data_IF_469273866034
#
_entry.id   IF_469273866034
#
_cell.length_a   1.000
_cell.length_b   1.000
_cell.length_c   1.000
_cell.angle_alpha   90.00
_cell.angle_beta   90.00
_cell.angle_gamma   90.00
#
_symmetry.space_group_name_H-M   'P 1'
#
loop_
_entity.id
_entity.type
_entity.pdbx_description
1 polymer ?
#
# COMPACT_ATOMS: atom_id res chain seq x y z
N UNK A 1 18.87 -22.24 -39.14
CA UNK A 1 18.92 -22.68 -38.03
C UNK A 1 18.70 -24.01 -37.94
N UNK A 2 19.35 -25.07 -37.32
CA UNK A 2 18.75 -26.38 -36.75
C UNK A 2 17.65 -26.02 -35.35
N UNK A 3 16.51 -26.96 -35.71
CA UNK A 3 15.55 -27.34 -34.91
C UNK A 3 16.19 -27.63 -33.46
N UNK A 4 15.82 -26.77 -32.25
CA UNK A 4 15.89 -27.35 -31.03
C UNK A 4 15.02 -28.14 -29.96
N UNK A 5 15.37 -29.31 -29.97
CA UNK A 5 14.01 -29.66 -28.98
C UNK A 5 14.39 -29.67 -27.52
N UNK A 6 13.67 -28.68 -27.36
CA UNK A 6 13.55 -28.05 -25.84
C UNK A 6 13.32 -29.35 -24.77
N UNK A 7 12.35 -30.28 -25.02
CA UNK A 7 12.00 -31.16 -24.32
C UNK A 7 13.08 -31.76 -24.15
N UNK A 8 14.05 -32.16 -24.75
CA UNK A 8 15.15 -33.44 -24.73
C UNK A 8 16.45 -32.37 -23.89
N UNK A 9 16.28 -31.23 -24.26
CA UNK A 9 17.52 -30.46 -23.52
C UNK A 9 16.72 -30.42 -22.06
N UNK A 10 15.91 -30.52 -21.68
CA UNK A 10 15.29 -30.56 -20.41
C UNK A 10 15.08 -32.15 -19.75
N UNK A 11 15.63 -33.24 -20.95
CA UNK A 11 15.39 -34.47 -20.33
C UNK A 11 14.06 -35.15 -20.31
N UNK A 12 13.17 -34.48 -21.07
CA UNK A 12 11.67 -34.49 -21.01
C UNK A 12 11.74 -35.76 -22.05
N UNK A 13 10.75 -36.58 -22.21
CA UNK A 13 10.27 -37.33 -23.34
C UNK A 13 8.92 -37.58 -23.82
N UNK A 14 8.16 -36.59 -23.45
CA UNK A 14 6.85 -35.84 -24.38
C UNK A 14 6.84 -34.66 -23.76
N UNK A 15 6.02 -33.91 -24.84
CA UNK A 15 5.25 -32.63 -25.20
C UNK A 15 3.99 -32.72 -23.88
N UNK A 16 3.38 -33.27 -23.62
CA UNK A 16 2.32 -34.00 -22.39
C UNK A 16 3.17 -33.53 -20.94
N UNK A 17 3.48 -32.65 -20.82
CA UNK A 17 4.05 -32.58 -19.21
C UNK A 17 3.35 -31.35 -19.15
N UNK A 18 3.36 -31.19 -17.40
CA UNK A 18 2.64 -30.31 -16.50
C UNK A 18 3.77 -29.21 -16.31
N UNK A 19 3.47 -27.96 -15.67
CA UNK A 19 3.97 -26.78 -15.95
C UNK A 19 4.89 -27.37 -14.46
N UNK A 20 4.54 -28.23 -13.34
CA UNK A 20 5.34 -28.16 -12.15
C UNK A 20 6.86 -29.45 -12.73
N UNK A 21 6.63 -30.50 -13.66
CA UNK A 21 7.22 -31.16 -14.40
C UNK A 21 8.37 -30.12 -15.15
N UNK A 22 7.94 -29.83 -15.86
CA UNK A 22 8.53 -28.37 -16.47
C UNK A 22 9.60 -28.38 -15.45
N UNK A 23 9.49 -27.05 -14.49
CA UNK A 23 9.90 -26.84 -13.39
C UNK A 23 10.96 -27.84 -12.40
N UNK A 24 10.73 -28.96 -12.45
CA UNK A 24 11.68 -29.90 -11.58
C UNK A 24 12.25 -30.47 -12.52
N UNK A 25 12.47 -30.65 -13.89
CA UNK A 25 13.26 -30.88 -15.00
C UNK A 25 14.24 -29.79 -15.44
N UNK A 26 13.63 -28.71 -14.95
CA UNK A 26 14.74 -27.61 -14.94
C UNK A 26 15.62 -27.66 -13.93
N UNK A 27 14.85 -27.34 -13.02
CA UNK A 27 15.92 -27.44 -11.34
C UNK A 27 17.14 -28.33 -11.74
N UNK A 28 16.65 -29.65 -11.89
CA UNK A 28 17.52 -31.03 -12.56
C UNK A 28 19.00 -30.73 -13.33
N UNK A 29 18.18 -30.13 -14.31
CA UNK A 29 19.72 -29.64 -15.22
C UNK A 29 20.12 -28.49 -15.18
N UNK A 30 19.63 -27.57 -14.31
CA UNK A 30 20.29 -25.76 -13.74
C UNK A 30 21.66 -26.42 -13.11
N UNK A 31 21.08 -27.26 -11.86
CA UNK A 31 21.84 -28.02 -10.90
C UNK A 31 23.35 -28.37 -11.59
N UNK A 32 22.71 -29.26 -12.61
CA UNK A 32 23.66 -30.48 -13.02
C UNK A 32 25.18 -29.25 -14.29
N UNK A 33 24.52 -28.45 -14.73
CA UNK A 33 25.77 -27.71 -15.08
C UNK A 33 25.64 -25.84 -14.94
N UNK A 34 25.73 -26.01 -13.45
CA UNK A 34 25.81 -24.98 -12.79
C UNK A 34 26.62 -24.38 -13.50
N UNK A 35 27.73 -22.90 -13.35
CA UNK A 35 28.63 -22.40 -13.56
C UNK A 35 29.94 -22.34 -12.26
N UNK A 36 28.96 -22.75 -10.93
CA UNK A 36 29.84 -22.94 -9.68
C UNK A 36 30.06 -24.25 -9.48
N UNK A 37 29.47 -25.37 -10.11
CA UNK A 37 29.69 -26.66 -10.33
C UNK A 37 30.91 -27.13 -11.25
N UNK A 38 30.50 -26.25 -12.35
CA UNK A 38 31.61 -26.60 -13.76
C UNK A 38 32.57 -25.74 -14.06
N UNK A 39 33.07 -24.85 -13.00
CA UNK A 39 33.99 -23.90 -13.72
C UNK A 39 35.30 -23.95 -14.65
N UNK A 40 34.88 -23.37 -15.50
CA UNK A 40 36.01 -23.31 -16.57
C UNK A 40 35.49 -24.11 -17.82
N UNK A 41 34.32 -25.23 -17.34
CA UNK A 41 33.64 -25.80 -18.87
C UNK A 41 32.75 -25.23 -19.98
N UNK A 42 33.13 -24.88 -20.61
CA UNK A 42 32.92 -24.34 -21.93
C UNK A 42 31.60 -25.06 -22.33
N UNK A 43 31.15 -26.18 -22.30
CA UNK A 43 30.30 -27.28 -22.67
C UNK A 43 29.00 -27.12 -21.46
N UNK A 44 29.48 -26.94 -20.69
CA UNK A 44 28.40 -26.71 -19.62
C UNK A 44 27.80 -25.13 -19.76
N UNK A 45 28.81 -24.17 -19.76
CA UNK A 45 28.21 -22.78 -19.86
C UNK A 45 27.08 -22.29 -21.18
N UNK A 46 27.90 -23.32 -22.34
CA UNK A 46 26.69 -24.05 -23.61
C UNK A 46 25.28 -24.49 -23.27
N UNK A 47 25.61 -25.29 -22.25
CA UNK A 47 24.57 -26.37 -22.17
C UNK A 47 23.74 -25.53 -21.11
N UNK A 48 24.10 -24.66 -20.12
CA UNK A 48 23.46 -24.17 -19.33
C UNK A 48 22.17 -22.62 -20.11
N UNK A 49 22.91 -22.60 -21.40
CA UNK A 49 22.20 -21.49 -22.03
C UNK A 49 20.93 -21.96 -22.68
N UNK A 50 21.21 -23.34 -23.19
CA UNK A 50 20.04 -24.09 -24.09
C UNK A 50 19.27 -24.53 -22.57
N UNK A 51 19.31 -24.87 -21.55
CA UNK A 51 18.37 -25.08 -20.47
C UNK A 51 17.55 -24.31 -20.31
N UNK A 52 17.98 -22.88 -20.01
CA UNK A 52 17.38 -21.71 -19.82
C UNK A 52 16.77 -21.37 -20.78
N UNK A 53 17.13 -21.42 -22.27
CA UNK A 53 15.96 -20.90 -23.01
C UNK A 53 14.98 -21.77 -23.32
N UNK A 54 14.84 -23.12 -23.10
CA UNK A 54 13.91 -24.48 -23.19
C UNK A 54 13.17 -24.40 -21.79
N UNK A 55 13.30 -23.69 -20.61
CA UNK A 55 12.62 -23.55 -19.95
C UNK A 55 11.65 -22.00 -19.87
N UNK A 56 12.32 -21.06 -20.45
CA UNK A 56 11.58 -19.65 -20.81
C UNK A 56 10.86 -19.66 -21.70
N UNK A 57 10.88 -20.82 -22.55
CA UNK A 57 9.95 -21.08 -23.90
C UNK A 57 8.37 -22.20 -22.96
N UNK A 58 8.95 -23.24 -22.57
CA UNK A 58 8.09 -24.23 -22.07
C UNK A 58 6.94 -24.15 -20.77
N UNK A 59 7.51 -23.09 -19.71
CA UNK A 59 6.94 -22.51 -18.46
C UNK A 59 5.39 -21.93 -18.76
N UNK A 60 5.86 -21.24 -19.85
CA UNK A 60 4.78 -20.23 -20.23
C UNK A 60 3.94 -21.28 -20.84
N UNK A 61 2.09 -21.24 -20.49
CA UNK A 61 1.31 -21.62 -21.11
C UNK A 61 1.33 -21.19 -22.78
N UNK A 62 1.14 -20.17 -22.85
CA UNK A 62 1.15 -19.52 -24.29
C UNK A 62 2.53 -20.23 -25.51
N UNK A 63 3.38 -19.36 -25.27
CA UNK A 63 4.61 -19.89 -25.45
C UNK A 63 4.74 -21.73 -25.83
N UNK A 64 4.19 -22.21 -25.22
CA UNK A 64 4.63 -23.79 -24.61
C UNK A 64 3.65 -24.05 -25.90
N UNK A 65 1.89 -23.68 -26.04
CA UNK A 65 1.46 -24.15 -27.51
C UNK A 65 1.57 -23.84 -28.33
N UNK A 66 2.26 -22.50 -28.61
CA UNK A 66 3.20 -22.21 -30.01
C UNK A 66 3.97 -23.29 -30.63
N UNK A 67 5.20 -23.49 -29.49
CA UNK A 67 6.61 -24.12 -29.57
C UNK A 67 5.82 -25.90 -29.55
N UNK A 68 4.85 -26.45 -29.02
CA UNK A 68 4.42 -27.60 -29.00
C UNK A 68 3.49 -27.70 -30.67
N UNK A 69 3.02 -27.11 -31.68
CA UNK A 69 3.22 -27.01 -33.16
C UNK A 69 4.27 -27.00 -33.54
N UNK A 70 4.84 -26.99 -33.33
CA UNK A 70 6.29 -26.93 -34.38
C UNK A 70 7.01 -28.10 -33.75
N UNK A 71 7.05 -28.03 -32.35
CA UNK A 71 7.86 -30.13 -31.52
C UNK A 71 6.81 -30.72 -32.28
N UNK A 72 5.52 -30.95 -33.13
CA UNK A 72 4.30 -32.36 -33.49
C UNK A 72 4.96 -32.14 -34.68
N UNK A 73 5.44 -30.83 -35.37
CA UNK A 73 5.68 -30.95 -37.14
C UNK A 73 7.07 -32.03 -37.13
N UNK A 74 7.68 -31.23 -35.73
CA UNK A 74 9.32 -32.24 -36.44
C UNK A 74 9.66 -33.32 -36.19
N UNK A 75 9.13 -34.02 -34.87
CA UNK A 75 9.02 -34.77 -34.44
C UNK A 75 8.11 -36.19 -34.41
N UNK A 76 6.57 -35.37 -34.47
CA UNK A 76 5.81 -35.92 -34.27
C UNK A 76 5.31 -36.76 -35.78
N UNK A 77 6.33 -36.57 -37.05
CA UNK A 77 6.32 -36.81 -38.32
C UNK A 77 7.16 -36.96 -38.83
N UNK A 78 8.46 -37.75 -38.34
CA UNK A 78 9.27 -38.84 -38.56
C UNK A 78 8.59 -40.31 -39.62
N UNK A 79 7.31 -40.01 -40.09
CA UNK A 79 6.83 -41.21 -40.53
C UNK A 79 5.85 -40.31 -42.10
N UNK A 80 6.57 -40.26 -43.09
CA UNK A 80 6.23 -39.85 -44.80
C UNK A 80 7.20 -38.84 -44.68
N UNK A 81 7.79 -38.13 -45.76
CA UNK A 81 8.43 -37.65 -46.82
C UNK A 81 8.43 -36.17 -47.40
N UNK A 82 9.30 -36.14 -47.59
CA UNK A 82 9.62 -34.59 -48.61
C UNK A 82 9.41 -32.93 -48.01
N UNK A 83 10.99 -32.81 -47.94
CA UNK A 83 11.28 -31.30 -48.17
C UNK A 83 10.10 -30.48 -47.55
N UNK A 84 10.78 -29.22 -46.79
CA UNK A 84 10.64 -27.78 -46.38
C UNK A 84 10.81 -27.28 -44.79
N UNK A 85 11.55 -27.87 -44.70
CA UNK A 85 11.83 -27.76 -43.05
C UNK A 85 13.05 -26.73 -42.91
N UNK A 86 13.77 -25.83 -43.74
CA UNK A 86 14.43 -24.72 -43.66
C UNK A 86 13.71 -23.66 -43.53
N UNK A 87 12.70 -23.51 -44.23
CA UNK A 87 11.91 -21.66 -44.46
C UNK A 87 10.98 -21.71 -43.16
N UNK A 88 10.21 -22.60 -42.69
CA UNK A 88 9.27 -22.49 -41.59
C UNK A 88 10.03 -22.65 -40.41
N UNK A 89 11.37 -23.42 -40.22
CA UNK A 89 11.68 -22.89 -38.74
C UNK A 89 12.29 -21.33 -38.59
N UNK A 90 12.74 -21.16 -40.00
CA UNK A 90 12.96 -19.41 -39.68
C UNK A 90 11.97 -18.25 -39.73
N UNK A 91 10.25 -18.53 -40.30
CA UNK A 91 9.46 -17.82 -39.94
C UNK A 91 8.71 -18.19 -38.70
N UNK A 92 8.83 -19.03 -38.08
CA UNK A 92 8.49 -19.21 -36.55
C UNK A 92 9.63 -18.66 -35.49
N UNK A 93 11.16 -18.59 -36.09
CA UNK A 93 11.71 -17.70 -34.92
C UNK A 93 11.81 -16.30 -35.46
N UNK A 94 11.30 -15.63 -36.74
CA UNK A 94 11.08 -14.29 -37.26
C UNK A 94 9.47 -14.05 -35.91
N UNK A 95 8.83 -14.95 -36.27
CA UNK A 95 7.49 -14.42 -35.13
C UNK A 95 7.48 -14.22 -33.66
N UNK A 96 8.69 -15.30 -32.90
CA UNK A 96 8.94 -15.22 -31.97
C UNK A 96 9.67 -14.22 -31.33
N UNK A 97 10.73 -13.36 -32.40
CA UNK A 97 11.74 -12.72 -32.30
C UNK A 97 11.86 -11.90 -32.86
N UNK A 98 10.80 -11.48 -33.87
CA UNK A 98 10.84 -10.73 -34.92
C UNK A 98 9.83 -9.60 -34.91
N UNK A 99 8.65 -9.73 -33.78
CA UNK A 99 7.42 -8.67 -34.41
C UNK A 99 8.13 -7.32 -32.82
N UNK A 100 9.23 -6.78 -33.64
CA UNK A 100 9.15 -5.16 -32.93
C UNK A 100 9.72 -4.52 -34.13
N UNK A 101 9.04 -4.23 -34.62
CA UNK A 101 9.18 -2.74 -35.67
C UNK A 101 10.38 -2.57 -36.61
N UNK A 102 10.41 -2.93 -37.60
CA UNK A 102 11.75 -2.21 -38.20
C UNK A 102 12.17 -0.87 -37.91
N UNK A 103 13.44 -1.06 -38.41
CA UNK A 103 14.84 -0.07 -38.69
C UNK A 103 15.72 0.19 -37.49
N UNK A 104 16.87 -0.15 -37.90
CA UNK A 104 17.92 0.65 -37.56
C UNK A 104 18.33 0.81 -36.18
N UNK A 105 18.67 -0.29 -35.47
CA UNK A 105 19.61 -0.10 -34.02
C UNK A 105 20.79 -0.55 -33.86
N UNK A 106 22.00 -0.30 -34.73
CA UNK A 106 22.92 -0.77 -33.92
C UNK A 106 23.29 -1.48 -32.41
N UNK A 107 23.98 -2.57 -32.30
CA UNK A 107 24.08 -2.97 -31.31
C UNK A 107 24.54 -2.12 -30.29
N UNK A 108 22.87 -2.06 -28.97
CA UNK A 108 23.11 -1.94 -27.87
C UNK A 108 23.57 -3.10 -26.89
N UNK A 109 24.78 -2.73 -25.84
CA UNK A 109 24.70 -3.90 -25.02
C UNK A 109 23.60 -4.52 -24.06
N UNK A 110 23.28 -4.98 -23.83
CA UNK A 110 22.24 -5.56 -23.37
C UNK A 110 22.11 -4.80 -21.36
N UNK A 111 21.93 -3.70 -21.35
CA UNK A 111 22.06 -3.00 -20.40
C UNK A 111 20.98 -3.77 -19.40
N UNK A 112 21.25 -4.15 -18.20
CA UNK A 112 20.58 -5.14 -17.35
C UNK A 112 19.14 -4.55 -16.72
N UNK A 113 17.96 -5.26 -16.24
CA UNK A 113 16.83 -4.38 -16.54
C UNK A 113 17.02 -3.95 -15.05
N UNK A 114 16.73 -2.43 -15.05
CA UNK A 114 16.39 -2.16 -13.83
C UNK A 114 14.87 -1.66 -13.30
N UNK A 115 14.55 -1.82 -11.59
CA UNK A 115 13.66 -1.60 -11.14
C UNK A 115 13.55 -0.17 -11.23
N UNK A 116 12.38 0.37 -11.39
CA UNK A 116 11.87 1.86 -11.20
C UNK A 116 11.96 1.84 -9.49
N UNK A 117 12.57 3.25 -9.19
CA UNK A 117 12.63 3.87 -8.54
C UNK A 117 11.27 3.89 -7.74
N UNK A 118 11.09 3.96 -6.44
CA UNK A 118 9.93 4.03 -5.46
C UNK A 118 9.47 5.74 -5.04
N UNK A 119 8.51 5.56 -5.08
CA UNK A 119 7.83 7.08 -4.92
C UNK A 119 7.01 7.30 -3.49
N UNK A 120 7.49 7.89 -2.85
CA UNK A 120 6.59 8.60 -1.50
C UNK A 120 5.74 9.94 -1.22
N UNK A 121 4.31 9.79 -1.67
CA UNK A 121 3.60 10.73 -1.25
C UNK A 121 2.86 10.69 0.17
N UNK A 122 1.87 12.04 0.06
CA UNK A 122 1.94 12.25 1.49
C UNK A 122 0.15 12.40 1.46
N UNK A 123 -0.83 12.54 2.18
CA UNK A 123 -2.19 12.54 2.04
C UNK A 123 -2.71 12.83 3.31
N UNK A 124 -3.76 13.67 3.35
CA UNK A 124 -4.56 13.94 4.62
C UNK A 124 -6.12 13.55 4.75
N UNK A 125 -6.27 13.58 5.82
CA UNK A 125 -7.16 12.50 5.60
C UNK A 125 -8.15 13.06 7.12
N UNK A 126 -9.61 13.23 7.38
CA UNK A 126 -9.97 13.30 8.18
C UNK A 126 -9.85 12.31 9.55
N UNK A 127 -10.01 12.86 11.08
CA UNK A 127 -9.98 11.99 12.59
C UNK A 127 -11.34 11.33 11.84
N UNK A 128 -12.41 11.41 11.53
CA UNK A 128 -13.70 9.87 11.11
C UNK A 128 -13.11 9.72 10.11
N UNK A 129 -12.69 9.95 8.84
CA UNK A 129 -12.12 8.57 7.67
C UNK A 129 -10.97 7.93 8.92
N UNK A 130 -9.86 8.40 9.33
CA UNK A 130 -9.42 7.61 9.97
C UNK A 130 -9.65 6.55 10.81
N UNK A 131 -10.98 7.32 12.12
CA UNK A 131 -11.45 6.00 12.91
C UNK A 131 -12.29 5.15 12.42
N UNK A 132 -13.11 5.56 11.08
CA UNK A 132 -13.99 4.50 10.68
C UNK A 132 -13.26 3.54 9.42
N UNK A 133 -12.36 4.36 8.61
CA UNK A 133 -11.77 3.64 7.58
C UNK A 133 -12.56 4.57 6.20
N UNK A 134 -11.72 4.58 5.16
CA UNK A 134 -12.30 5.03 4.19
C UNK A 134 -12.06 4.72 2.70
N UNK A 135 -12.59 4.93 1.55
CA UNK A 135 -11.91 4.39 0.24
C UNK A 135 -11.64 6.39 -0.25
N UNK A 136 -10.40 6.61 -0.31
CA UNK A 136 -10.17 7.62 -0.57
C UNK A 136 -9.54 7.50 -2.12
N UNK A 137 -10.35 8.24 -2.87
CA UNK A 137 -9.16 8.85 -4.58
C UNK A 137 -8.21 9.76 -4.49
N UNK A 138 -7.32 9.21 -5.25
CA UNK A 138 -6.42 10.03 -4.91
C UNK A 138 -5.75 10.55 -6.42
N UNK A 139 -5.85 11.58 -6.74
CA UNK A 139 -5.09 12.13 -8.49
C UNK A 139 -3.70 12.46 -7.84
N UNK A 140 -2.50 11.86 -8.84
CA UNK A 140 -1.58 11.94 -8.80
C UNK A 140 -1.05 11.91 -10.48
N UNK A 141 0.10 13.01 -10.33
CA UNK A 141 0.63 13.22 -12.20
C UNK A 141 1.45 12.01 -12.60
N UNK A 142 1.60 11.54 -12.88
CA UNK A 142 2.23 10.71 -13.63
C UNK A 142 3.81 10.61 -14.63
N UNK A 143 5.12 10.15 -14.13
CA UNK A 143 6.12 10.54 -15.26
C UNK A 143 5.81 11.43 -16.73
N UNK A 144 5.05 11.14 -16.83
CA UNK A 144 4.22 12.03 -18.00
C UNK A 144 3.30 13.34 -18.35
N UNK A 145 3.87 13.54 -16.68
CA UNK A 145 2.39 14.77 -16.41
C UNK A 145 0.73 14.28 -16.94
N UNK A 146 0.51 12.96 -16.93
CA UNK A 146 -1.03 12.59 -17.27
C UNK A 146 -1.29 12.50 -15.58
N UNK A 147 -2.55 12.96 -15.61
CA UNK A 147 -3.21 12.67 -14.06
C UNK A 147 -3.79 10.73 -14.38
N UNK A 148 -3.14 10.43 -13.23
CA UNK A 148 -3.47 8.78 -12.38
C UNK A 148 -4.29 9.21 -11.83
N UNK A 149 -5.89 8.24 -11.22
CA UNK A 149 -6.54 8.14 -10.13
C UNK A 149 -6.08 6.76 -9.85
N UNK A 150 -6.05 6.66 -8.56
CA UNK A 150 -5.88 5.34 -7.26
C UNK A 150 -6.96 5.57 -6.90
N UNK A 151 -7.72 4.72 -6.05
CA UNK A 151 -8.64 4.60 -5.14
C UNK A 151 -8.42 3.76 -4.15
N UNK A 152 -7.20 4.17 -2.95
CA UNK A 152 -6.90 3.75 -1.96
C UNK A 152 -8.26 3.38 -0.69
N UNK A 153 -8.02 2.05 -0.22
CA UNK A 153 -8.48 2.00 1.23
C UNK A 153 -8.04 2.09 2.40
N UNK A 154 -8.20 3.18 3.17
CA UNK A 154 -7.76 3.29 4.50
C UNK A 154 -8.43 2.38 5.43
N UNK A 155 -7.80 1.33 6.19
CA UNK A 155 -8.00 0.19 7.54
C UNK A 155 -9.11 1.42 8.44
N UNK A 156 -9.63 0.62 9.21
CA UNK A 156 -10.07 1.14 10.04
C UNK A 156 -8.74 1.52 11.31
N UNK A 157 -9.01 2.74 11.86
CA UNK A 157 -7.78 2.93 12.87
C UNK A 157 -6.44 3.06 12.59
N UNK A 158 -6.53 3.41 11.34
CA UNK A 158 -5.32 4.01 11.19
C UNK A 158 -4.28 4.92 11.74
N UNK A 159 -3.18 4.89 11.40
CA UNK A 159 -2.64 5.84 12.73
C UNK A 159 -2.06 6.93 12.10
N UNK A 160 -1.25 8.11 12.87
CA UNK A 160 -0.75 9.05 12.18
C UNK A 160 0.93 8.96 11.89
N UNK A 161 1.24 9.18 10.48
CA UNK A 161 2.57 8.77 9.77
C UNK A 161 2.50 7.52 9.94
N UNK A 162 1.51 7.00 9.47
CA UNK A 162 1.22 5.38 8.82
C UNK A 162 1.38 5.31 7.25
N UNK A 163 2.38 4.50 7.00
CA UNK A 163 2.33 4.41 5.54
C UNK A 163 1.78 2.96 5.05
N UNK A 164 0.67 3.74 3.92
CA UNK A 164 0.57 2.39 2.93
C UNK A 164 1.27 2.60 1.77
N UNK A 165 1.63 0.99 1.41
CA UNK A 165 2.53 0.96 0.15
C UNK A 165 1.50 -0.07 -0.86
N UNK A 166 1.35 0.84 -2.44
CA UNK A 166 0.91 0.44 -3.59
C UNK A 166 2.01 -0.06 -4.51
N UNK A 167 1.93 -1.40 -4.62
CA UNK A 167 3.23 -2.35 -5.30
C UNK A 167 2.67 -2.07 -6.98
N UNK A 168 3.97 -1.35 -7.47
CA UNK A 168 4.35 -1.09 -9.22
C UNK A 168 3.34 0.16 -9.30
N UNK A 169 3.16 0.96 -8.31
CA UNK A 169 2.55 2.23 -8.76
C UNK A 169 4.02 3.22 -8.47
N UNK A 170 4.97 3.02 -8.34
CA UNK A 170 6.17 4.04 -8.46
C UNK A 170 6.33 4.41 -9.87
N UNK A 171 7.84 4.55 -9.70
CA UNK A 171 8.55 5.08 -11.51
C UNK A 171 8.29 3.45 -12.14
N UNK A 172 8.12 3.79 -13.38
CA UNK A 172 8.48 2.45 -14.68
C UNK A 172 10.04 2.43 -14.70
N UNK A 173 10.13 0.66 -14.27
CA UNK A 173 11.66 0.04 -14.68
C UNK A 173 11.88 0.75 -15.70
N UNK A 174 13.26 0.63 -16.29
CA UNK A 174 14.01 0.32 -17.27
C UNK A 174 14.43 -0.59 -17.94
N UNK A 175 14.51 -0.90 -19.56
CA UNK A 175 15.31 -2.19 -19.91
C UNK A 175 13.97 -3.36 -19.31
N UNK A 176 12.79 -3.14 -19.47
CA UNK A 176 11.67 -4.64 -18.95
C UNK A 176 11.99 -4.95 -17.70
N UNK A 177 12.51 -3.84 -16.65
CA UNK A 177 12.32 -3.95 -15.26
C UNK A 177 10.99 -3.47 -14.55
N UNK A 178 10.59 -4.31 -13.58
CA UNK A 178 9.38 -3.93 -12.78
C UNK A 178 9.22 -2.65 -12.41
N UNK A 179 8.59 -1.74 -12.41
CA UNK A 179 7.58 -0.63 -11.52
C UNK A 179 8.49 -0.87 -10.17
N UNK A 180 8.49 0.70 -9.64
CA UNK A 180 8.87 0.77 -8.21
C UNK A 180 7.62 0.85 -6.88
N UNK A 181 7.59 0.88 -6.13
CA UNK A 181 6.60 1.07 -5.10
C UNK A 181 5.90 2.56 -5.00
N UNK A 182 5.04 2.55 -4.57
CA UNK A 182 4.36 3.96 -3.90
C UNK A 182 3.48 4.08 -2.52
N UNK A 183 4.64 4.55 -1.99
CA UNK A 183 4.13 4.51 -0.15
C UNK A 183 3.28 5.80 -0.27
N UNK A 184 2.25 5.66 0.40
CA UNK A 184 1.94 6.79 0.77
C UNK A 184 1.69 7.22 2.35
N UNK A 185 1.80 8.49 2.58
CA UNK A 185 2.40 8.81 4.08
C UNK A 185 0.97 9.18 4.57
N UNK A 186 0.17 9.03 5.52
CA UNK A 186 -0.94 8.74 6.37
C UNK A 186 -0.46 10.36 7.20
N UNK A 187 -1.17 11.76 6.91
CA UNK A 187 -1.71 12.75 8.33
C UNK A 187 -3.11 12.67 8.46
N UNK A 188 -3.28 12.74 9.71
CA UNK A 188 -4.63 12.74 10.52
C UNK A 188 -5.38 14.65 10.53
N UNK A 189 -6.02 15.29 10.09
CA UNK A 189 -6.30 16.29 10.12
C UNK A 189 -7.28 16.10 11.53
N UNK A 190 -6.52 16.84 12.60
CA UNK A 190 -7.43 17.49 13.56
C UNK A 190 -8.92 18.27 13.42
N UNK A 191 -9.93 17.50 13.96
CA UNK A 191 -11.07 17.72 13.76
C UNK A 191 -11.67 19.58 14.54
N UNK A 192 -12.85 20.22 14.50
CA UNK A 192 -12.96 21.19 15.23
C UNK A 192 -13.54 20.88 16.53
N UNK A 193 -13.81 19.94 16.69
CA UNK A 193 -14.36 19.11 18.25
C UNK A 193 -12.92 18.18 18.83
N UNK A 194 -12.01 17.34 18.17
CA UNK A 194 -11.33 16.62 18.56
C UNK A 194 -9.48 17.05 17.72
N UNK A 195 -8.68 16.45 19.29
CA UNK A 195 -7.67 17.31 18.50
C UNK A 195 -6.93 15.29 19.27
N UNK A 196 -6.03 14.72 18.10
CA UNK A 196 -5.49 13.40 18.26
C UNK A 196 -4.07 13.72 18.97
N UNK A 197 -4.29 12.58 20.09
CA UNK A 197 -2.92 12.84 20.46
C UNK A 197 -2.44 10.63 21.04
N UNK A 198 -1.98 10.21 20.12
CA UNK A 198 -1.85 8.80 19.80
C UNK A 198 -2.96 8.27 19.37
N UNK A 199 -3.27 7.21 20.54
CA UNK A 199 -4.77 6.82 20.20
C UNK A 199 -6.04 7.73 20.94
N UNK A 200 -5.43 8.51 21.82
CA UNK A 200 -5.92 9.54 23.13
C UNK A 200 -6.79 10.75 21.68
N UNK A 201 -7.80 11.02 22.35
CA UNK A 201 -8.66 12.29 21.92
C UNK A 201 -8.44 13.30 23.20
N UNK A 202 -8.48 14.59 22.34
CA UNK A 202 -9.11 15.80 23.49
C UNK A 202 -9.89 16.45 22.68
N UNK A 203 -11.26 16.68 23.66
CA UNK A 203 -11.89 17.75 23.68
C UNK A 203 -12.40 18.66 24.04
N UNK A 204 -12.54 20.36 24.21
CA UNK A 204 -13.45 20.88 25.21
C UNK A 204 -14.40 20.48 25.89
N UNK A 205 -14.77 20.87 27.01
CA UNK A 205 -15.83 20.63 27.75
C UNK A 205 -16.24 22.25 28.44
N UNK A 206 -17.17 23.07 27.69
CA UNK A 206 -17.33 24.16 28.35
C UNK A 206 -18.36 23.98 29.43
N UNK A 207 -18.06 24.96 30.81
CA UNK A 207 -19.28 24.86 31.68
C UNK A 207 -19.12 26.27 32.19
N UNK A 208 -19.97 26.36 33.01
CA UNK A 208 -20.38 27.40 33.20
C UNK A 208 -19.70 28.26 34.60
N UNK A 209 -19.80 29.43 35.31
CA UNK A 209 -19.18 29.24 36.55
C UNK A 209 -19.52 28.92 37.41
N UNK A 210 -21.07 28.40 37.25
CA UNK A 210 -21.68 28.19 38.70
C UNK A 210 -21.37 26.96 38.62
N UNK A 211 -21.45 26.09 37.72
CA UNK A 211 -20.97 24.56 37.25
C UNK A 211 -19.62 23.91 38.18
N UNK A 212 -18.99 24.85 37.68
CA UNK A 212 -17.14 24.69 38.46
C UNK A 212 -17.36 24.97 39.44
N UNK A 213 -18.24 25.98 40.44
CA UNK A 213 -18.24 25.74 41.94
C UNK A 213 -19.04 25.11 42.56
N UNK A 214 -20.30 24.72 41.80
CA UNK A 214 -21.38 24.03 42.55
C UNK A 214 -21.04 22.28 42.41
N UNK A 215 -20.75 22.09 41.23
CA UNK A 215 -20.66 20.75 40.42
C UNK A 215 -21.54 20.44 39.53
N UNK A 216 -21.34 19.60 38.60
CA UNK A 216 -22.27 19.32 37.44
C UNK A 216 -22.57 17.79 37.07
N UNK A 217 -23.32 17.61 36.13
CA UNK A 217 -23.35 16.23 35.22
C UNK A 217 -23.32 16.90 34.15
N UNK A 218 -22.05 16.52 33.04
CA UNK A 218 -22.35 16.70 32.11
C UNK A 218 -22.09 15.72 30.82
N UNK A 219 -22.98 16.02 29.41
CA UNK A 219 -22.61 15.18 28.53
C UNK A 219 -21.72 15.35 27.06
N UNK A 220 -20.99 14.63 27.07
CA UNK A 220 -19.83 14.69 26.91
C UNK A 220 -19.76 13.71 25.33
N UNK A 221 -19.88 13.98 24.13
CA UNK A 221 -19.91 12.90 22.75
C UNK A 221 -18.55 12.82 21.98
N UNK A 222 -18.38 11.39 22.00
CA UNK A 222 -17.32 11.26 21.74
C UNK A 222 -16.85 11.03 19.64
N UNK A 223 -16.03 10.48 19.63
CA UNK A 223 -16.30 10.27 18.03
C UNK A 223 -17.14 9.46 17.35
N UNK A 224 -17.43 8.68 17.87
CA UNK A 224 -18.74 7.34 16.80
C UNK A 224 -19.87 8.11 18.00
N UNK A 225 -20.26 9.45 18.18
CA UNK A 225 -21.36 9.79 18.45
C UNK A 225 -22.23 9.58 19.56
N UNK A 226 -21.71 8.42 20.64
CA UNK A 226 -22.05 8.42 21.51
C UNK A 226 -21.77 9.40 22.83
N UNK A 227 -22.73 9.61 23.39
CA UNK A 227 -22.92 10.76 24.51
C UNK A 227 -22.78 9.73 26.06
N UNK A 228 -21.84 10.66 26.92
CA UNK A 228 -21.25 9.52 28.01
C UNK A 228 -21.63 10.73 29.22
N UNK A 229 -22.77 10.45 30.20
CA UNK A 229 -22.96 11.07 31.16
C UNK A 229 -21.66 11.34 32.07
N UNK A 230 -20.66 12.24 32.15
CA UNK A 230 -19.61 12.88 33.45
C UNK A 230 -20.27 13.33 34.57
N UNK A 231 -19.60 12.98 35.92
CA UNK A 231 -19.27 13.86 37.09
C UNK A 231 -18.66 14.93 36.87
N UNK A 232 -18.47 15.94 36.95
CA UNK A 232 -17.86 17.07 37.41
C UNK A 232 -17.61 17.71 38.62
N UNK A 233 -16.46 16.99 39.27
CA UNK A 233 -16.39 17.85 40.68
C UNK A 233 -16.71 19.46 41.11
N UNK A 234 -17.29 19.55 42.39
CA UNK A 234 -17.31 21.19 42.38
C UNK A 234 -15.74 21.65 43.18
N UNK A 235 -15.62 22.86 42.37
CA UNK A 235 -14.16 24.08 42.78
C UNK A 235 -13.27 23.62 41.46
N UNK A 236 -14.15 22.82 40.61
CA UNK A 236 -12.68 22.94 39.28
C UNK A 236 -12.05 23.88 38.56
N UNK A 237 -10.89 24.08 38.35
CA UNK A 237 -10.34 25.18 37.80
C UNK A 237 -10.59 24.82 36.21
N UNK A 238 -10.46 26.23 35.16
CA UNK A 238 -10.63 25.89 34.06
C UNK A 238 -9.04 25.43 33.40
N UNK A 239 -8.67 24.79 32.40
CA UNK A 239 -7.44 23.58 32.22
C UNK A 239 -7.66 22.62 32.37
N UNK A 240 -8.26 22.21 33.71
CA UNK A 240 -8.25 20.88 34.29
C UNK A 240 -9.01 19.91 33.29
N UNK A 241 -8.63 18.59 33.40
CA UNK A 241 -8.85 17.63 32.50
C UNK A 241 -9.53 16.22 33.05
N UNK A 242 -10.69 15.95 32.93
CA UNK A 242 -11.55 14.68 33.24
C UNK A 242 -11.51 13.66 31.75
N UNK A 243 -10.34 12.48 32.28
CA UNK A 243 -10.56 11.54 31.46
C UNK A 243 -11.92 10.35 31.12
N UNK A 244 -12.03 10.31 30.36
CA UNK A 244 -13.22 9.31 29.52
C UNK A 244 -12.98 7.95 29.12
N UNK A 245 -12.92 6.86 30.14
CA UNK A 245 -11.92 5.97 29.42
C UNK A 245 -12.76 4.86 28.05
N UNK A 246 -11.93 4.39 27.41
CA UNK A 246 -12.25 4.24 25.92
C UNK A 246 -12.98 5.16 24.90
N UNK A 247 -13.22 6.15 24.86
CA UNK A 247 -13.83 6.63 23.91
C UNK A 247 -12.79 8.11 23.10
N UNK A 248 -11.86 7.89 23.20
CA UNK A 248 -10.77 7.98 22.52
C UNK A 248 -10.84 7.45 20.96
N UNK A 249 -9.48 7.45 20.04
CA UNK A 249 -9.39 6.90 18.84
C UNK A 249 -9.47 5.14 18.91
N UNK A 250 -8.90 5.04 17.93
CA UNK A 250 -9.13 3.46 17.95
C UNK A 250 -7.26 3.09 16.72
N UNK A 251 -6.77 2.25 17.67
CA UNK A 251 -5.75 1.89 16.53
C UNK A 251 -6.27 0.22 15.77
N UNK A 252 -5.48 0.21 14.94
CA UNK A 252 -5.93 -1.46 14.18
C UNK A 252 -6.13 -2.11 14.68
N UNK A 253 -5.95 -2.74 15.79
CA UNK A 253 -6.28 -4.10 16.96
C UNK A 253 -7.53 -3.89 17.44
N UNK A 254 -7.73 -2.80 17.24
CA UNK A 254 -9.32 -2.41 17.43
C UNK A 254 -9.09 -1.95 19.65
N UNK A 255 -7.85 -1.62 19.78
CA UNK A 255 -7.87 -0.83 20.94
C UNK A 255 -7.83 0.32 20.81
N UNK A 256 -8.46 0.60 21.94
CA UNK A 256 -9.44 2.36 22.36
C UNK A 256 -9.16 3.27 23.30
N UNK A 257 -7.99 4.30 22.64
CA UNK A 257 -7.70 5.16 23.82
C UNK A 257 -9.06 6.00 24.38
N UNK A 258 -8.30 7.01 25.25
CA UNK A 258 -9.20 7.69 26.18
C UNK A 258 -9.65 8.87 25.56
N UNK A 259 -10.58 9.56 26.28
CA UNK A 259 -11.42 10.62 25.51
C UNK A 259 -11.09 11.48 27.06
N UNK A 260 -10.27 12.65 26.74
CA UNK A 260 -9.73 13.50 27.40
C UNK A 260 -10.29 15.21 27.54
N UNK A 261 -11.37 15.01 28.61
CA UNK A 261 -12.07 16.36 28.00
C UNK A 261 -11.41 17.80 28.88
N UNK A 262 -11.03 18.61 28.49
CA UNK A 262 -10.25 19.81 28.83
C UNK A 262 -11.50 20.64 29.54
N UNK A 263 -11.66 21.16 30.54
CA UNK A 263 -12.88 21.92 30.81
C UNK A 263 -12.31 22.81 31.03
N UNK A 264 -13.34 24.19 30.31
CA UNK A 264 -13.03 25.61 30.00
C UNK A 264 -14.76 26.31 30.55
N UNK A 265 -13.88 27.24 31.84
CA UNK A 265 -15.11 27.66 32.59
C UNK A 265 -15.62 29.11 31.06
N UNK A 266 -16.45 28.91 30.63
CA UNK A 266 -17.11 30.10 30.08
C UNK A 266 -18.61 31.35 30.62
N UNK A 267 -18.58 32.31 29.99
CA UNK A 267 -19.76 32.97 30.45
C UNK A 267 -20.67 33.00 29.47
N UNK A 268 -22.30 33.63 29.85
CA UNK A 268 -23.09 33.71 28.61
C UNK A 268 -22.56 34.88 28.01
N UNK A 269 -22.20 34.89 26.68
CA UNK A 269 -22.47 36.19 25.53
C UNK A 269 -23.40 36.97 26.11
N UNK A 270 -25.19 36.67 26.22
CA UNK A 270 -25.96 38.05 26.62
C UNK A 270 -26.71 37.07 27.93
N UNK A 271 -26.70 38.25 28.72
CA UNK A 271 -27.10 38.16 30.37
C UNK A 271 -28.46 39.10 30.57
N UNK A 272 -29.01 38.44 31.43
CA UNK A 272 -30.61 39.43 31.91
C UNK A 272 -30.23 40.65 32.67
N UNK A 273 -30.72 41.57 33.11
CA UNK A 273 -30.69 42.24 33.83
C UNK A 273 -30.62 41.36 35.40
N UNK A 274 -31.74 40.29 35.57
CA UNK A 274 -31.73 39.72 37.14
C UNK A 274 -29.77 39.07 37.00
N UNK A 275 -29.67 38.63 36.28
CA UNK A 275 -28.20 37.53 36.16
C UNK A 275 -26.94 38.70 36.49
N UNK A 276 -27.04 39.53 36.23
CA UNK A 276 -26.49 40.96 35.81
C UNK A 276 -26.51 41.47 37.70
N UNK A 277 -27.03 41.67 38.19
CA UNK A 277 -27.54 41.90 39.75
C UNK A 277 -26.75 40.85 40.44
N UNK A 278 -27.11 39.68 39.99
CA UNK A 278 -26.78 38.67 41.06
C UNK A 278 -24.84 38.43 41.28
N UNK A 279 -24.34 38.85 39.53
CA UNK A 279 -23.05 38.88 39.50
C UNK A 279 -22.57 40.23 40.15
N UNK A 280 -23.18 41.40 40.58
CA UNK A 280 -23.15 42.42 41.31
C UNK A 280 -23.02 41.97 42.62
N UNK A 281 -24.25 41.54 43.27
CA UNK A 281 -23.69 41.29 44.64
C UNK A 281 -22.76 40.07 44.98
N UNK A 282 -22.22 38.87 44.15
CA UNK A 282 -21.27 38.27 43.90
C UNK A 282 -20.12 39.00 44.36
N UNK A 283 -19.79 39.93 43.46
CA UNK A 283 -19.04 40.53 43.09
C UNK A 283 -18.52 41.74 44.80
N UNK A 284 -19.41 41.60 45.30
CA UNK A 284 -19.97 42.64 46.73
C UNK A 284 -18.82 41.43 47.71
N UNK A 285 -19.43 40.65 47.77
CA UNK A 285 -19.82 39.46 49.14
C UNK A 285 -18.29 38.68 48.76
N UNK A 286 -17.80 38.12 47.68
CA UNK A 286 -16.43 37.54 47.53
C UNK A 286 -14.99 38.45 47.59
N UNK A 287 -14.47 38.01 48.35
CA UNK A 287 -12.72 38.15 48.72
C UNK A 287 -11.84 38.11 48.16
N UNK A 288 -12.15 37.17 46.89
CA UNK A 288 -11.23 36.03 46.06
C UNK A 288 -10.91 37.99 44.49
N UNK A 289 -9.87 37.71 44.70
CA UNK A 289 -8.79 38.51 43.70
C UNK A 289 -8.32 37.72 43.03
N UNK A 290 -7.85 37.13 41.54
CA UNK A 290 -7.62 36.12 40.64
C UNK A 290 -5.90 37.00 40.50
N UNK A 291 -6.02 38.22 40.56
CA UNK A 291 -4.49 39.10 40.39
C UNK A 291 -3.83 39.28 41.88
N UNK A 292 -3.78 38.54 42.83
CA UNK A 292 -3.31 38.55 43.83
C UNK A 292 -2.55 37.44 44.27
N UNK A 293 -2.33 36.46 43.59
CA UNK A 293 -1.64 34.97 43.50
C UNK A 293 -0.08 35.28 43.11
#
# INVERSE_FOLDING_TARGET
MKFKNYYKILELETSKVTVEQIKSAYRKQAKKYHPDVNVGDKLAEEKIKDVNEAYRILSNPSTKRKYDRTWNYNVGRRLNHTKTSGQMAGEIFGMFFGSGDTAESIDKPNEPAIRGEDIETEINISLEEGFYGANKTIVFKDLENKDKTITIKLPEGVQENEKIRLMGQGKTGKNGGKNGDMFIKINIEDSKKFKLDGINLSTIIPITPWEAVLGTKAKVESIDGTRTQIYIPNGVQSGETIEIPNKGYKNAKGERGNLIGKLEIVIPEKITSEEKEMFKKLKEISKFNPRSI
#
